data_IF_648568774736
#
_entry.id   IF_648568774736
#
_cell.length_a   1.000
_cell.length_b   1.000
_cell.length_c   1.000
_cell.angle_alpha   90.00
_cell.angle_beta   90.00
_cell.angle_gamma   90.00
#
_symmetry.space_group_name_H-M   'P 1'
#
loop_
_entity.id
_entity.type
_entity.pdbx_description
1 polymer ?
#
# COMPACT_ATOMS: atom_id res chain seq x y z
N UNK A 1 -12.88 10.81 -6.40
CA UNK A 1 -12.02 11.51 -7.50
C UNK A 1 -11.16 10.90 -8.22
N UNK A 2 -10.99 10.53 -9.30
CA UNK A 2 -9.38 10.38 -10.24
C UNK A 2 -7.93 10.90 -9.81
N UNK A 3 -7.19 10.74 -10.19
CA UNK A 3 -5.92 10.91 -9.58
C UNK A 3 -5.81 12.33 -10.92
N UNK A 4 -5.19 13.06 -10.49
CA UNK A 4 -4.54 14.12 -11.60
C UNK A 4 -3.22 14.30 -11.47
N UNK A 5 -2.65 14.92 -12.58
CA UNK A 5 -1.16 15.52 -12.92
C UNK A 5 -1.26 16.60 -14.01
N UNK A 6 0.08 17.18 -13.82
CA UNK A 6 0.27 18.04 -14.67
C UNK A 6 0.73 17.32 -15.94
N UNK A 7 0.02 18.03 -17.42
CA UNK A 7 0.69 17.27 -18.31
C UNK A 7 2.36 17.67 -18.86
N UNK A 8 3.05 17.41 -19.27
CA UNK A 8 4.05 17.59 -19.94
C UNK A 8 3.53 19.40 -21.25
N UNK A 9 5.12 20.03 -20.69
CA UNK A 9 5.05 21.48 -20.97
C UNK A 9 4.64 20.65 -22.76
N UNK A 10 3.47 21.92 -23.17
CA UNK A 10 3.02 21.54 -24.65
C UNK A 10 3.33 22.85 -25.58
N UNK A 11 3.52 23.73 -25.14
CA UNK A 11 3.60 25.33 -25.77
C UNK A 11 4.00 25.84 -24.65
N UNK A 12 5.17 26.70 -24.93
CA UNK A 12 6.25 27.68 -23.79
C UNK A 12 5.98 26.95 -22.28
N UNK A 13 5.37 28.08 -21.48
CA UNK A 13 5.33 27.91 -20.03
C UNK A 13 3.85 27.12 -19.92
N UNK A 14 3.11 26.52 -20.92
CA UNK A 14 1.74 26.09 -20.66
C UNK A 14 1.64 24.54 -19.85
N UNK A 15 1.08 24.32 -18.75
CA UNK A 15 0.29 23.08 -18.00
C UNK A 15 -0.73 22.62 -18.05
N UNK A 16 -1.03 21.36 -18.68
CA UNK A 16 -2.58 21.28 -18.51
C UNK A 16 -2.47 20.38 -17.24
N UNK A 17 -3.84 20.27 -17.20
CA UNK A 17 -4.02 18.95 -15.89
C UNK A 17 -4.28 17.75 -16.98
N UNK A 18 -3.72 17.16 -16.61
CA UNK A 18 -4.25 15.45 -17.42
C UNK A 18 -4.47 14.17 -16.63
N UNK A 19 -5.54 13.82 -17.02
CA UNK A 19 -6.67 12.87 -16.12
C UNK A 19 -5.46 11.05 -16.13
N UNK A 20 -6.07 10.05 -15.99
CA UNK A 20 -5.78 8.69 -15.74
C UNK A 20 -5.62 9.06 -17.66
N UNK A 21 -5.23 7.82 -18.31
CA UNK A 21 -5.42 7.16 -19.45
C UNK A 21 -6.09 5.88 -19.58
N UNK A 22 -7.24 6.17 -20.72
CA UNK A 22 -8.19 5.08 -20.52
C UNK A 22 -7.26 3.46 -20.61
N UNK A 23 -6.16 3.11 -20.67
CA UNK A 23 -5.78 2.39 -20.64
C UNK A 23 -4.99 2.02 -19.46
N UNK A 24 -4.94 2.29 -18.30
CA UNK A 24 -4.60 2.07 -17.21
C UNK A 24 -5.80 1.18 -16.38
N UNK A 25 -5.10 0.34 -15.41
CA UNK A 25 -5.90 -0.39 -14.78
C UNK A 25 -6.50 -1.75 -15.67
N UNK A 26 -5.76 -2.00 -17.01
CA UNK A 26 -6.19 -2.83 -17.97
C UNK A 26 -7.61 -2.22 -18.67
N UNK A 27 -7.73 -1.30 -18.91
CA UNK A 27 -9.07 -0.77 -19.42
C UNK A 27 -10.34 -0.63 -18.25
N UNK A 28 -10.17 -0.80 -17.00
CA UNK A 28 -11.17 -0.81 -16.04
C UNK A 28 -11.18 0.45 -15.24
N UNK A 29 -12.43 0.71 -15.53
CA UNK A 29 -12.96 1.91 -14.83
C UNK A 29 -12.85 3.41 -15.58
N UNK A 30 -13.67 4.18 -14.76
CA UNK A 30 -13.83 5.61 -15.72
C UNK A 30 -12.38 6.46 -15.60
N UNK A 31 -12.58 7.22 -16.61
CA UNK A 31 -11.32 8.15 -16.97
C UNK A 31 -11.54 9.29 -16.17
N UNK A 32 -13.24 10.04 -16.20
CA UNK A 32 -13.44 10.84 -15.79
C UNK A 32 -13.95 11.45 -14.17
N UNK A 33 -13.24 12.69 -14.22
CA UNK A 33 -13.61 12.68 -12.57
C UNK A 33 -14.97 13.23 -12.50
N UNK A 34 -15.41 12.62 -11.42
CA UNK A 34 -17.27 12.78 -10.75
C UNK A 34 -16.91 13.17 -9.22
N UNK A 35 -17.98 13.52 -8.97
CA UNK A 35 -18.31 14.04 -7.49
C UNK A 35 -19.70 14.48 -7.13
N UNK A 36 -20.19 14.13 -6.15
CA UNK A 36 -21.73 14.53 -5.95
C UNK A 36 -21.34 15.98 -5.11
N UNK A 37 -23.16 16.20 -5.85
CA UNK A 37 -23.47 17.61 -5.66
C UNK A 37 -24.57 18.09 -4.23
N UNK A 38 -24.87 19.23 -3.21
CA UNK A 38 -23.34 19.68 -3.30
C UNK A 38 -22.02 19.64 -3.09
N UNK A 39 -20.81 19.93 -3.45
CA UNK A 39 -19.97 19.71 -2.90
C UNK A 39 -18.10 20.02 -3.31
N UNK A 40 -17.17 20.16 -2.91
CA UNK A 40 -15.93 21.00 -2.84
C UNK A 40 -15.33 20.23 -3.98
N UNK A 41 -14.68 20.84 -4.74
CA UNK A 41 -13.51 20.59 -5.39
C UNK A 41 -11.78 20.06 -4.40
N UNK A 42 -11.16 19.21 -4.64
CA UNK A 42 -9.89 19.32 -3.69
C UNK A 42 -8.95 20.33 -3.73
N UNK A 43 -8.53 20.49 -2.75
CA UNK A 43 -7.32 21.68 -2.31
C UNK A 43 -6.24 21.55 -3.75
N UNK A 44 -5.70 22.59 -4.34
CA UNK A 44 -4.39 22.66 -5.45
C UNK A 44 -3.34 23.27 -4.73
N UNK A 45 -2.49 22.51 -4.35
CA UNK A 45 -1.22 23.21 -3.53
C UNK A 45 0.28 23.45 -4.42
N UNK A 46 1.08 24.38 -4.43
CA UNK A 46 1.98 24.73 -5.02
C UNK A 46 2.96 25.08 -4.24
N UNK A 47 4.11 24.15 -4.09
CA UNK A 47 5.32 24.17 -3.26
C UNK A 47 5.93 24.93 -4.14
N UNK A 48 7.09 26.13 -4.15
CA UNK A 48 7.92 26.57 -4.82
C UNK A 48 9.23 26.71 -3.98
N UNK A 49 10.39 26.53 -4.31
CA UNK A 49 11.50 26.96 -3.62
C UNK A 49 12.91 27.06 -4.67
N UNK A 50 13.32 28.09 -4.16
CA UNK A 50 15.25 28.23 -4.69
C UNK A 50 15.74 26.57 -4.59
N UNK A 51 15.98 26.06 -3.99
CA UNK A 51 16.25 24.57 -3.66
C UNK A 51 14.79 23.23 -3.70
N UNK A 52 15.57 22.20 -3.57
CA UNK A 52 14.70 20.89 -3.11
C UNK A 52 14.06 21.08 -1.85
N UNK A 53 15.13 21.28 -0.82
CA UNK A 53 14.43 21.32 0.02
C UNK A 53 13.17 21.70 0.87
N UNK A 54 12.04 23.25 0.03
CA UNK A 54 10.81 22.93 0.66
C UNK A 54 10.18 21.61 -0.19
N UNK A 55 10.51 21.66 -1.19
CA UNK A 55 9.68 20.48 -1.86
C UNK A 55 9.52 19.06 -0.80
N UNK A 56 10.74 19.16 -0.37
CA UNK A 56 11.09 17.67 0.18
C UNK A 56 10.23 17.25 1.77
N UNK A 57 10.18 18.45 2.31
CA UNK A 57 10.16 18.25 3.69
C UNK A 57 8.86 19.59 4.21
N UNK A 58 7.51 19.76 3.06
CA UNK A 58 6.49 20.27 2.73
C UNK A 58 5.52 19.12 3.50
N UNK A 59 4.66 19.59 4.45
CA UNK A 59 3.49 18.89 5.00
C UNK A 59 2.35 19.34 4.74
N UNK A 60 2.10 20.50 3.68
CA UNK A 60 0.54 20.68 3.44
C UNK A 60 0.26 19.90 2.93
N UNK A 61 -0.18 18.45 1.87
CA UNK A 61 -0.91 18.01 1.35
C UNK A 61 -1.50 17.27 2.85
N UNK A 62 -0.86 17.56 4.20
CA UNK A 62 -1.78 16.81 5.51
C UNK A 62 -2.33 18.00 6.26
N UNK A 63 -1.71 19.08 5.79
CA UNK A 63 -2.49 20.53 6.64
C UNK A 63 -3.68 21.12 6.47
N UNK A 64 -3.67 20.51 4.84
CA UNK A 64 -5.16 21.77 4.56
C UNK A 64 -6.60 20.49 4.78
N UNK A 65 -6.10 19.16 4.46
CA UNK A 65 -7.20 18.34 4.96
C UNK A 65 -7.37 17.67 6.38
N UNK A 66 -8.39 17.78 6.86
CA UNK A 66 -8.96 17.01 8.03
C UNK A 66 -8.77 15.03 7.73
N UNK A 67 -8.46 14.45 8.42
CA UNK A 67 -8.27 12.96 7.83
C UNK A 67 -9.92 12.39 8.03
N UNK A 68 -10.30 11.42 7.14
CA UNK A 68 -11.42 11.01 6.68
C UNK A 68 -12.15 10.48 7.67
N UNK A 69 -11.05 10.12 8.51
CA UNK A 69 -11.30 9.03 9.79
C UNK A 69 -10.26 9.17 11.06
N UNK A 70 -10.54 9.06 12.28
CA UNK A 70 -9.78 8.91 13.91
C UNK A 70 -9.57 7.47 13.48
N UNK A 71 -8.32 7.09 13.73
CA UNK A 71 -7.95 4.97 14.01
C UNK A 71 -8.55 5.37 16.30
N UNK A 72 -8.70 4.33 16.37
CA UNK A 72 -8.86 4.08 18.08
C UNK A 72 -7.66 3.01 18.33
N UNK A 73 -6.38 2.59 17.08
CA UNK A 73 -5.61 1.77 17.44
C UNK A 73 -4.27 2.64 17.46
N UNK A 74 -3.19 2.27 18.43
CA UNK A 74 -1.68 3.06 18.62
C UNK A 74 -0.82 2.49 17.82
N UNK A 75 -0.70 2.80 16.20
CA UNK A 75 0.45 1.74 15.78
C UNK A 75 1.46 2.53 15.41
N UNK A 76 2.22 1.27 15.60
CA UNK A 76 3.98 1.29 16.41
C UNK A 76 4.61 1.95 15.49
N UNK A 77 5.30 2.76 15.07
CA UNK A 77 6.37 3.20 13.47
C UNK A 77 7.47 2.33 14.05
N UNK A 78 8.30 1.53 12.96
CA UNK A 78 9.37 1.14 13.17
C UNK A 78 10.12 0.53 12.15
N UNK A 79 11.29 -0.11 12.55
CA UNK A 79 11.76 -0.76 11.57
C UNK A 79 11.98 -1.85 10.89
N UNK A 80 11.94 -2.55 9.72
CA UNK A 80 11.81 -3.68 9.61
C UNK A 80 13.17 -4.35 8.23
N UNK A 81 13.50 -5.47 8.24
CA UNK A 81 14.30 -6.55 7.47
C UNK A 81 12.97 -6.44 6.36
N UNK A 82 13.53 -7.11 5.12
CA UNK A 82 13.27 -7.18 3.66
C UNK A 82 13.96 -7.69 2.89
N UNK A 83 13.60 -9.21 3.08
CA UNK A 83 14.77 -9.82 2.16
C UNK A 83 14.73 -9.44 0.57
N UNK A 84 13.39 -9.51 -0.11
CA UNK A 84 13.41 -9.23 -1.36
C UNK A 84 14.05 -8.13 -1.96
N UNK A 85 14.47 -7.14 -1.44
CA UNK A 85 15.32 -5.90 -1.84
C UNK A 85 16.79 -6.68 -2.24
N UNK A 86 17.49 -7.43 -1.07
CA UNK A 86 18.51 -8.02 -1.63
C UNK A 86 18.60 -9.08 -2.39
N UNK A 87 17.64 -10.41 -2.46
CA UNK A 87 17.92 -11.91 -2.88
C UNK A 87 16.57 -12.06 -3.54
N UNK A 88 15.81 -10.97 -4.11
CA UNK A 88 14.60 -10.94 -4.59
C UNK A 88 14.18 -11.86 -4.53
N UNK A 89 13.05 -12.51 -5.25
CA UNK A 89 12.09 -14.07 -5.85
C UNK A 89 12.50 -15.38 -4.52
N UNK A 90 14.29 -15.39 -5.25
CA UNK A 90 14.47 -16.46 -4.62
C UNK A 90 14.50 -16.74 -3.20
N UNK A 91 14.08 -15.50 -2.50
CA UNK A 91 14.53 -15.57 -1.35
C UNK A 91 12.91 -16.05 -0.33
N UNK A 92 12.04 -15.77 -0.92
CA UNK A 92 10.58 -15.85 -0.52
C UNK A 92 10.68 -17.45 -0.03
N UNK A 93 11.37 -18.36 0.54
CA UNK A 93 11.22 -19.35 0.94
C UNK A 93 11.11 -19.21 2.72
N UNK A 94 10.79 -20.67 3.24
CA UNK A 94 10.70 -20.29 4.70
C UNK A 94 12.02 -20.53 5.71
N UNK A 95 13.20 -20.63 5.07
CA UNK A 95 14.75 -20.94 5.61
C UNK A 95 15.43 -19.48 5.72
N UNK A 96 14.81 -18.68 4.20
CA UNK A 96 15.31 -17.37 4.01
C UNK A 96 14.92 -16.46 4.89
N UNK A 97 13.32 -16.61 5.25
CA UNK A 97 12.58 -15.56 5.73
C UNK A 97 13.19 -15.54 7.39
N UNK A 98 13.21 -17.24 8.22
CA UNK A 98 13.63 -17.30 9.36
C UNK A 98 14.89 -16.49 9.52
N UNK A 99 15.92 -16.50 8.55
CA UNK A 99 17.04 -15.89 9.07
C UNK A 99 16.89 -13.65 8.67
N UNK A 100 16.11 -13.49 8.05
CA UNK A 100 15.93 -12.39 7.81
C UNK A 100 14.76 -12.18 9.23
N UNK A 101 14.60 -12.60 9.58
CA UNK A 101 13.58 -12.60 11.35
C UNK A 101 15.15 -13.00 12.24
N UNK A 102 15.62 -13.45 12.32
CA UNK A 102 16.51 -13.51 13.04
C UNK A 102 17.94 -11.70 12.92
N UNK A 103 18.15 -11.60 11.70
CA UNK A 103 18.20 -10.66 11.21
C UNK A 103 17.87 -9.40 12.27
N UNK A 104 16.16 -9.21 11.95
CA UNK A 104 15.85 -8.17 12.27
C UNK A 104 15.72 -8.20 14.05
N UNK A 105 15.48 -9.03 14.74
CA UNK A 105 15.89 -9.93 15.91
C UNK A 105 17.37 -9.17 16.79
N UNK A 106 18.44 -9.55 16.11
CA UNK A 106 19.85 -9.31 16.21
C UNK A 106 20.02 -7.68 16.13
N UNK A 107 19.39 -7.26 15.08
CA UNK A 107 19.35 -5.40 14.87
C UNK A 107 18.71 -4.62 15.77
N UNK A 108 17.59 -5.43 16.71
CA UNK A 108 16.58 -4.97 17.50
C UNK A 108 15.53 -4.01 16.16
N UNK A 109 15.42 -4.81 15.87
CA UNK A 109 14.08 -4.00 14.64
C UNK A 109 12.80 -4.50 14.71
N UNK A 110 12.09 -3.81 14.87
CA UNK A 110 10.67 -4.10 15.17
C UNK A 110 10.09 -5.08 14.05
N UNK A 111 10.24 -5.32 12.58
CA UNK A 111 9.53 -5.89 11.99
C UNK A 111 10.44 -6.66 11.23
N UNK A 112 9.61 -7.55 10.60
CA UNK A 112 10.25 -8.35 8.60
C UNK A 112 8.79 -8.65 7.54
N UNK A 113 9.37 -7.72 6.66
CA UNK A 113 8.51 -7.86 5.46
C UNK A 113 8.46 -9.29 4.75
N UNK A 114 8.09 -9.73 4.54
CA UNK A 114 7.46 -11.25 3.75
C UNK A 114 7.16 -10.63 2.49
N UNK A 115 7.39 -11.19 1.24
CA UNK A 115 6.95 -10.36 -0.04
C UNK A 115 6.40 -11.09 -0.71
N UNK A 116 6.23 -11.06 -2.12
CA UNK A 116 5.76 -11.61 -2.85
C UNK A 116 5.20 -13.13 -3.23
N UNK A 117 4.48 -13.68 -3.27
CA UNK A 117 4.38 -15.32 -3.51
C UNK A 117 4.48 -16.03 -2.48
N UNK A 118 4.38 -15.50 -0.88
CA UNK A 118 4.35 -16.42 0.08
C UNK A 118 3.24 -17.22 0.55
N UNK A 119 2.13 -17.46 -0.24
CA UNK A 119 1.42 -18.29 -0.13
C UNK A 119 1.20 -19.18 -0.87
N UNK A 120 2.07 -19.30 -2.37
CA UNK A 120 2.23 -20.67 -3.25
C UNK A 120 3.60 -21.33 -2.60
N UNK A 121 4.57 -20.40 -2.34
CA UNK A 121 6.23 -20.83 -1.82
C UNK A 121 6.60 -21.09 -0.41
N UNK A 122 5.37 -20.77 0.86
CA UNK A 122 6.16 -21.19 1.89
C UNK A 122 4.67 -21.44 2.24
N UNK A 123 2.95 -20.85 2.07
CA UNK A 123 2.06 -21.43 2.02
C UNK A 123 1.46 -21.30 3.36
N UNK A 124 0.21 -21.11 3.87
CA UNK A 124 -0.22 -20.33 4.96
C UNK A 124 -0.05 -21.30 6.40
N UNK A 125 0.01 -22.43 5.80
CA UNK A 125 0.34 -23.48 7.49
C UNK A 125 1.69 -23.36 8.08
N UNK A 126 2.73 -23.14 7.26
CA UNK A 126 3.85 -22.58 7.67
C UNK A 126 4.12 -21.17 7.62
N UNK A 127 3.42 -20.37 6.77
CA UNK A 127 3.84 -18.98 7.45
C UNK A 127 3.23 -18.62 8.98
N UNK A 128 1.75 -19.65 9.39
CA UNK A 128 1.28 -19.33 10.96
C UNK A 128 2.73 -19.71 11.51
N UNK A 129 3.58 -20.79 11.06
CA UNK A 129 4.53 -20.85 11.99
C UNK A 129 5.77 -20.17 12.36
N UNK A 130 6.31 -19.23 11.09
CA UNK A 130 7.15 -18.59 10.68
C UNK A 130 6.47 -17.48 11.54
N UNK A 131 4.84 -16.57 11.49
CA UNK A 131 4.89 -15.55 12.63
C UNK A 131 4.61 -15.77 13.62
N UNK A 132 4.57 -17.20 14.43
CA UNK A 132 4.58 -17.88 15.12
C UNK A 132 6.14 -17.60 16.24
N UNK A 133 7.28 -18.13 15.11
CA UNK A 133 8.55 -17.84 15.39
C UNK A 133 9.00 -16.35 15.26
N UNK A 134 8.65 -15.44 14.59
CA UNK A 134 8.75 -13.78 14.68
C UNK A 134 8.49 -13.34 16.22
N UNK A 135 7.02 -13.34 16.39
CA UNK A 135 6.73 -13.07 17.30
C UNK A 135 7.32 -13.93 19.04
N UNK A 136 8.01 -15.04 18.66
CA UNK A 136 8.85 -15.42 20.00
C UNK A 136 9.87 -15.17 19.89
N UNK A 137 10.82 -14.31 18.83
CA UNK A 137 11.58 -13.35 18.51
C UNK A 137 11.57 -11.69 18.81
N UNK A 138 10.59 -11.43 19.54
CA UNK A 138 10.06 -9.86 19.49
C UNK A 138 9.99 -9.12 18.19
N UNK A 139 9.91 -9.61 17.29
CA UNK A 139 10.02 -9.15 15.54
C UNK A 139 8.23 -9.53 15.50
N UNK A 140 7.55 -8.15 14.90
CA UNK A 140 6.39 -8.59 14.03
C UNK A 140 6.44 -8.53 12.59
N UNK A 141 5.71 -9.07 11.84
CA UNK A 141 5.40 -9.67 10.43
C UNK A 141 4.45 -8.61 9.62
N UNK A 142 4.60 -8.20 8.64
CA UNK A 142 4.06 -7.61 7.17
C UNK A 142 4.25 -8.50 6.43
N UNK A 143 3.14 -8.50 6.10
CA UNK A 143 2.71 -9.75 4.65
C UNK A 143 2.20 -9.05 2.95
N UNK A 144 3.03 -9.13 1.72
CA UNK A 144 2.58 -8.67 0.68
C UNK A 144 1.32 -9.34 0.56
N UNK A 145 0.22 -8.04 -0.36
CA UNK A 145 -0.39 -8.85 -1.06
C UNK A 145 -0.43 -7.53 -2.84
N UNK A 146 -1.20 -8.55 -3.79
CA UNK A 146 -1.41 -7.86 -4.74
C UNK A 146 -2.48 -7.40 -4.48
N UNK A 147 -2.95 -5.66 -4.88
CA UNK A 147 -4.08 -4.91 -5.05
C UNK A 147 -4.71 -5.80 -5.67
N UNK A 148 -4.60 -6.34 -6.74
CA UNK A 148 -5.02 -6.60 -8.26
C UNK A 148 -6.10 -7.98 -7.72
N UNK A 149 -7.48 -7.60 -8.80
CA UNK A 149 -8.26 -8.98 -9.16
C UNK A 149 -8.04 -9.19 -10.39
N UNK A 150 -9.30 -9.60 -10.93
CA UNK A 150 -9.17 -10.29 -12.78
C UNK A 150 -9.40 -9.73 -13.43
N UNK A 151 -9.01 -8.42 -13.05
CA UNK A 151 -8.38 -7.08 -14.31
C UNK A 151 -7.12 -6.63 -14.64
N UNK A 152 -5.92 -7.56 -13.78
CA UNK A 152 -4.66 -7.29 -13.59
C UNK A 152 -4.12 -8.46 -13.71
N UNK A 153 -3.07 -8.59 -14.55
CA UNK A 153 -2.74 -9.94 -14.98
C UNK A 153 -0.95 -10.00 -14.15
N UNK A 154 -0.97 -9.47 -13.32
CA UNK A 154 0.31 -9.93 -12.44
C UNK A 154 0.17 -11.06 -11.86
N UNK A 155 1.47 -11.86 -11.95
CA UNK A 155 1.82 -13.11 -11.46
C UNK A 155 1.82 -13.63 -10.23
N UNK A 156 2.51 -12.17 -9.28
CA UNK A 156 2.50 -12.08 -7.95
C UNK A 156 1.72 -12.29 -6.95
N UNK A 157 1.62 -13.42 -6.25
CA UNK A 157 0.39 -13.55 -5.14
C UNK A 157 0.88 -13.09 -3.81
N UNK A 158 -0.14 -12.82 -3.11
CA UNK A 158 -1.79 -13.59 -3.09
C UNK A 158 -2.24 -12.70 -4.21
N UNK A 159 -2.75 -12.73 -4.98
CA UNK A 159 -3.70 -12.56 -5.65
C UNK A 159 -5.48 -12.10 -5.49
N UNK A 160 -6.25 -11.48 -5.79
CA UNK A 160 -7.87 -11.68 -5.35
C UNK A 160 -8.30 -11.45 -4.29
N UNK A 161 -7.29 -10.55 -3.30
CA UNK A 161 -7.75 -10.72 -1.60
C UNK A 161 -7.63 -9.40 -1.44
N UNK A 162 -7.31 -8.63 -2.40
CA UNK A 162 -7.57 -6.83 -1.72
C UNK A 162 -8.48 -6.18 -2.34
N UNK A 163 -8.77 -6.65 -3.87
CA UNK A 163 -10.14 -5.84 -4.79
C UNK A 163 -11.33 -5.96 -4.05
N UNK A 164 -11.55 -7.25 -3.85
CA UNK A 164 -13.03 -7.44 -3.24
C UNK A 164 -13.32 -7.43 -1.77
N UNK A 165 -13.68 -6.17 -1.42
CA UNK A 165 -14.00 -6.15 -0.04
C UNK A 165 -14.64 -6.97 1.30
N UNK A 166 -15.67 -8.11 0.56
CA UNK A 166 -15.47 -9.42 1.40
C UNK A 166 -14.48 -10.33 1.41
N UNK A 167 -13.74 -10.70 0.09
CA UNK A 167 -12.69 -11.12 0.48
C UNK A 167 -11.82 -10.52 0.99
N UNK A 168 -11.69 -9.43 1.31
CA UNK A 168 -10.37 -8.64 1.91
C UNK A 168 -10.55 -8.60 3.41
N UNK A 169 -11.62 -8.58 3.99
CA UNK A 169 -12.27 -8.47 5.40
C UNK A 169 -11.78 -9.61 6.00
N UNK A 170 -12.72 -10.71 5.62
CA UNK A 170 -12.11 -12.10 4.89
C UNK A 170 -10.69 -12.64 5.79
N UNK A 171 -9.49 -11.89 4.70
CA UNK A 171 -8.23 -12.22 4.67
C UNK A 171 -7.80 -11.24 6.01
N UNK A 172 -8.36 -10.01 5.86
CA UNK A 172 -7.69 -9.00 7.33
C UNK A 172 -8.00 -9.97 8.30
N UNK A 173 -9.10 -10.56 8.95
CA UNK A 173 -9.36 -11.13 9.97
C UNK A 173 -8.42 -11.78 10.20
N UNK A 174 -8.10 -13.12 9.49
CA UNK A 174 -7.02 -14.15 9.38
C UNK A 174 -5.66 -13.43 9.74
N UNK A 175 -5.26 -12.16 9.36
CA UNK A 175 -4.15 -12.01 9.77
C UNK A 175 -4.18 -10.79 11.19
N UNK A 176 -4.94 -10.65 11.64
CA UNK A 176 -5.48 -9.99 12.66
C UNK A 176 -4.82 -11.41 13.55
N UNK A 177 -6.01 -12.49 13.74
CA UNK A 177 -6.07 -13.76 14.16
C UNK A 177 -4.96 -14.47 14.65
N UNK A 178 -3.60 -14.24 13.55
CA UNK A 178 -2.33 -14.55 13.30
C UNK A 178 -1.57 -13.51 14.07
N UNK A 179 -1.71 -12.24 14.65
CA UNK A 179 -1.08 -11.36 14.85
C UNK A 179 0.11 -10.31 14.29
N UNK A 180 -0.26 -10.54 13.11
CA UNK A 180 0.51 -9.57 11.71
C UNK A 180 -0.01 -8.47 11.95
N UNK A 181 0.72 -7.23 11.87
CA UNK A 181 0.71 -6.26 12.13
C UNK A 181 0.71 -4.87 11.46
N UNK A 182 0.59 -5.80 9.84
CA UNK A 182 0.53 -4.74 8.74
C UNK A 182 0.83 -5.64 7.34
N UNK A 183 0.57 -4.96 6.24
CA UNK A 183 0.20 -5.01 5.29
C UNK A 183 1.47 -4.50 4.25
N UNK A 184 2.01 -4.54 2.90
CA UNK A 184 1.97 -4.15 1.79
C UNK A 184 1.24 -4.69 0.83
N UNK A 185 0.51 -3.51 -0.06
CA UNK A 185 0.11 -3.75 -0.53
C UNK A 185 0.68 -2.79 -1.94
N UNK A 186 1.08 -4.03 -3.39
CA UNK A 186 1.42 -3.65 -4.43
C UNK A 186 0.71 -3.50 -5.30
N UNK A 187 1.50 -3.29 -6.63
CA UNK A 187 0.80 -3.12 -7.98
C UNK A 187 -0.42 -2.86 -8.18
N UNK A 188 -0.90 -1.50 -7.95
CA UNK A 188 -2.27 -0.86 -8.27
C UNK A 188 -2.16 -0.04 -9.84
N UNK A 189 -2.95 -0.27 -10.58
CA UNK A 189 -3.25 -0.59 -11.87
C UNK A 189 -3.23 1.01 -12.30
N UNK A 190 -3.13 2.27 -11.60
CA UNK A 190 -3.36 3.94 -12.44
C UNK A 190 -4.18 4.33 -11.18
N UNK A 191 -4.64 5.87 -11.51
CA UNK A 191 -5.29 6.68 -10.32
C UNK A 191 -6.59 6.77 -10.88
N UNK A 192 -7.29 5.85 -11.96
CA UNK A 192 -8.84 6.18 -11.70
C UNK A 192 -9.96 6.31 -10.38
N UNK A 193 -10.69 6.55 -10.61
CA UNK A 193 -11.69 6.67 -9.60
C UNK A 193 -11.76 5.19 -8.73
N UNK A 194 -11.96 3.77 -9.33
CA UNK A 194 -11.99 2.84 -9.01
C UNK A 194 -10.34 2.69 -8.14
N UNK A 195 -9.58 2.94 -8.38
CA UNK A 195 -7.94 2.66 -7.93
C UNK A 195 -8.16 3.58 -6.38
N UNK A 196 -8.69 4.39 -6.49
CA UNK A 196 -8.81 5.61 -5.30
C UNK A 196 -9.96 4.89 -4.11
N UNK A 197 -11.05 4.40 -4.77
CA UNK A 197 -11.80 3.86 -3.90
C UNK A 197 -11.36 2.47 -3.48
N UNK A 198 -10.04 1.76 -4.51
CA UNK A 198 -9.60 0.79 -3.27
C UNK A 198 -8.96 1.25 -2.47
N UNK A 199 -7.81 2.12 -2.68
CA UNK A 199 -7.38 2.71 -1.78
C UNK A 199 -8.11 3.01 -0.15
N UNK A 200 -9.11 3.59 -0.25
CA UNK A 200 -9.58 4.07 0.92
C UNK A 200 -10.25 2.66 1.30
N UNK A 201 -10.80 2.19 0.73
CA UNK A 201 -11.39 0.66 0.98
C UNK A 201 -10.36 -0.77 1.70
N UNK A 202 -8.84 -0.14 1.47
CA UNK A 202 -8.32 -0.91 2.18
C UNK A 202 -7.96 -0.32 3.22
N UNK A 203 -7.32 0.81 3.64
CA UNK A 203 -7.51 1.78 4.33
C UNK A 203 -8.36 1.48 5.70
N UNK A 204 -9.47 1.45 5.40
CA UNK A 204 -10.54 1.43 6.66
C UNK A 204 -10.85 0.09 6.38
N UNK A 205 -10.65 -0.76 6.26
CA UNK A 205 -10.74 -2.48 6.72
C UNK A 205 -9.86 -2.62 7.14
N UNK A 206 -8.32 -2.35 6.99
CA UNK A 206 -6.66 -2.65 7.42
C UNK A 206 -7.33 -1.54 8.76
N UNK A 207 -7.86 -0.76 8.97
CA UNK A 207 -7.79 0.09 10.32
C UNK A 207 -9.02 -0.42 11.54
N UNK A 208 -10.26 -1.55 10.70
CA UNK A 208 -10.97 -1.93 11.74
C UNK A 208 -10.01 -3.45 12.14
N UNK A 209 -8.82 -4.22 11.57
CA UNK A 209 -8.63 -4.92 11.74
C UNK A 209 -7.19 -5.01 12.59
N UNK A 210 -6.66 -3.56 12.79
CA UNK A 210 -5.54 -2.64 13.36
C UNK A 210 -4.38 -3.39 12.65
N UNK A 211 -4.02 -3.45 11.22
CA UNK A 211 -3.23 -3.13 10.20
C UNK A 211 -3.14 -2.11 10.04
N UNK A 212 -1.19 -2.06 9.75
CA UNK A 212 -0.44 -1.25 9.08
C UNK A 212 -0.63 -1.40 7.67
N UNK A 213 -0.37 -0.33 6.56
CA UNK A 213 -0.95 -0.57 5.62
C UNK A 213 0.96 0.11 4.69
N UNK A 214 1.35 -0.46 3.99
CA UNK A 214 2.79 -0.20 3.01
C UNK A 214 1.80 -0.30 1.83
N UNK A 215 1.52 1.05 0.59
CA UNK A 215 1.62 1.33 -0.14
C UNK A 215 2.72 1.15 -1.16
N UNK A 216 2.66 0.23 -2.29
CA UNK A 216 3.49 0.26 -3.34
C UNK A 216 3.36 0.16 -4.97
N UNK A 217 4.16 0.28 -5.54
CA UNK A 217 3.97 0.71 -6.92
C UNK A 217 2.17 1.44 -7.15
N UNK A 218 1.91 2.56 -6.38
CA UNK A 218 0.97 2.94 -6.15
C UNK A 218 1.28 4.63 -6.48
N UNK A 219 -0.11 5.50 -6.69
CA UNK A 219 -0.16 7.01 -6.26
C UNK A 219 0.84 7.87 -5.44
N UNK A 220 1.43 8.53 -5.55
CA UNK A 220 1.86 9.74 -4.41
C UNK A 220 0.74 10.09 -3.30
N UNK A 221 1.19 10.04 -2.23
CA UNK A 221 0.15 10.58 -1.22
C UNK A 221 -0.23 11.97 -1.44
N UNK A 222 -1.20 12.58 -1.33
CA UNK A 222 -1.67 13.48 -1.91
C UNK A 222 -2.87 14.34 -0.83
N UNK A 223 -2.38 13.83 0.79
CA UNK A 223 -3.83 14.65 1.81
C UNK A 223 -5.50 13.76 1.57
N UNK A 224 -5.36 12.07 0.80
CA UNK A 224 -6.72 12.21 0.79
C UNK A 224 -6.63 10.24 1.47
#
# INVERSE_FOLDING_TARGET
>A
YCGSRLSDVTEGNLYTVAFPMAEENNGNGTVAPAFALPGSTPWRTITVGETLKPIVETTVIWDVVEPLYETEHDYQMGRGTWSWILWQDGSINYDDQVRYVDLAAAMGYEYVLIDNWWDTKIGHKRMESLIDYAQGKGVDVFLWYSSSGYWNDIEQGPVNKMDDPIIRKREMKWLQEQGVKGIKVDFFGGDKQETMRLYEGILSDADDHGLMVIFHGCTVPRGW
#
